data_IF_373773510842
#
_entry.id   IF_373773510842
#
_cell.length_a   1.000
_cell.length_b   1.000
_cell.length_c   1.000
_cell.angle_alpha   90.00
_cell.angle_beta   90.00
_cell.angle_gamma   90.00
#
_symmetry.space_group_name_H-M   'P 1'
#
loop_
_entity.id
_entity.type
_entity.pdbx_description
1 polymer ?
#
# COMPACT_ATOMS: atom_id res chain seq x y z
N UNK A 1 28.41 -84.03 -33.34
CA UNK A 1 27.35 -83.83 -32.42
C UNK A 1 27.25 -82.68 -32.11
N UNK A 2 26.58 -81.85 -32.69
CA UNK A 2 26.68 -79.84 -32.15
C UNK A 2 25.87 -79.41 -31.70
N UNK A 3 25.95 -79.09 -30.61
CA UNK A 3 25.21 -78.49 -29.87
C UNK A 3 24.72 -77.02 -29.88
N UNK A 4 23.42 -76.37 -30.01
CA UNK A 4 22.75 -75.32 -31.02
C UNK A 4 23.02 -74.62 -29.45
N UNK A 5 23.68 -73.53 -29.22
CA UNK A 5 23.42 -72.32 -28.16
C UNK A 5 22.29 -71.64 -28.08
N UNK A 6 21.28 -71.16 -27.93
CA UNK A 6 20.34 -70.66 -28.23
C UNK A 6 20.98 -68.94 -27.17
N UNK A 7 21.20 -67.64 -27.77
CA UNK A 7 21.54 -66.95 -26.90
C UNK A 7 19.97 -66.01 -27.22
N UNK A 8 19.61 -65.85 -25.96
CA UNK A 8 18.23 -65.01 -25.83
C UNK A 8 19.02 -63.87 -25.54
N UNK A 9 18.51 -63.35 -26.51
CA UNK A 9 18.82 -61.38 -26.39
C UNK A 9 17.33 -60.99 -25.62
N UNK A 10 18.00 -60.60 -24.43
CA UNK A 10 16.65 -59.77 -23.45
C UNK A 10 16.73 -58.50 -23.97
N UNK A 11 15.55 -57.80 -24.70
CA UNK A 11 15.70 -56.83 -24.29
C UNK A 11 14.94 -55.51 -23.95
N UNK A 12 15.94 -55.21 -22.67
CA UNK A 12 15.51 -54.21 -21.69
C UNK A 12 14.68 -52.91 -22.36
N UNK A 13 13.80 -52.63 -22.37
CA UNK A 13 13.30 -51.14 -22.94
C UNK A 13 12.84 -50.92 -21.36
N UNK A 14 14.00 -50.07 -21.65
CA UNK A 14 14.51 -48.98 -20.46
C UNK A 14 13.42 -47.46 -20.94
N UNK A 15 12.27 -47.50 -20.09
CA UNK A 15 10.94 -46.65 -20.22
C UNK A 15 11.76 -45.59 -19.27
N UNK A 16 12.03 -44.32 -20.29
CA UNK A 16 12.51 -42.72 -19.77
C UNK A 16 11.22 -42.50 -19.15
N UNK A 17 11.05 -42.60 -17.70
CA UNK A 17 9.82 -41.52 -17.17
C UNK A 17 10.12 -40.19 -17.48
N UNK A 18 9.62 -38.99 -18.60
CA UNK A 18 9.62 -38.03 -18.10
C UNK A 18 9.21 -37.80 -16.79
N UNK A 19 9.45 -36.87 -15.65
CA UNK A 19 8.68 -36.24 -14.17
C UNK A 19 8.75 -34.81 -14.96
N UNK A 20 7.27 -34.62 -15.31
CA UNK A 20 6.86 -33.24 -15.58
C UNK A 20 7.05 -32.73 -14.28
N UNK A 21 7.89 -31.98 -13.66
CA UNK A 21 7.84 -31.41 -12.34
C UNK A 21 6.65 -30.24 -13.15
N UNK A 22 5.22 -30.13 -12.53
CA UNK A 22 4.83 -29.31 -12.69
C UNK A 22 5.22 -28.64 -11.47
N UNK A 23 5.88 -27.04 -12.06
CA UNK A 23 6.54 -26.03 -11.63
C UNK A 23 4.89 -25.18 -10.93
N UNK A 24 4.58 -25.70 -9.71
CA UNK A 24 3.88 -24.75 -8.90
C UNK A 24 4.28 -23.53 -9.13
N UNK A 25 3.97 -22.40 -9.87
CA UNK A 25 4.76 -21.13 -10.25
C UNK A 25 3.76 -20.30 -8.85
N UNK A 26 4.29 -20.38 -7.42
CA UNK A 26 3.76 -20.10 -6.34
C UNK A 26 3.99 -18.29 -6.62
N UNK A 27 3.10 -17.63 -6.76
CA UNK A 27 3.34 -16.32 -6.92
C UNK A 27 2.74 -15.69 -6.21
N UNK A 28 3.02 -15.81 -4.77
CA UNK A 28 3.07 -15.07 -3.82
C UNK A 28 3.93 -14.24 -4.05
N UNK A 29 3.35 -13.08 -4.75
CA UNK A 29 4.16 -11.57 -4.70
C UNK A 29 4.80 -11.33 -3.64
N UNK A 30 5.51 -11.32 -2.68
CA UNK A 30 6.41 -11.02 -1.83
C UNK A 30 6.02 -9.62 -1.19
N UNK A 31 5.29 -9.66 0.00
CA UNK A 31 4.79 -8.38 0.93
C UNK A 31 6.01 -7.23 0.38
N UNK A 32 5.32 -6.21 0.02
CA UNK A 32 6.36 -5.40 -0.08
C UNK A 32 6.50 -4.03 1.49
N UNK A 33 7.59 -3.28 1.79
CA UNK A 33 6.86 -2.86 2.67
C UNK A 33 5.89 -1.68 2.63
N UNK A 34 6.04 -0.98 1.83
CA UNK A 34 4.12 -0.79 0.96
C UNK A 34 2.93 -1.52 1.74
N UNK A 35 3.02 -2.77 1.57
CA UNK A 35 1.56 -3.20 2.10
C UNK A 35 1.85 -3.59 2.73
N UNK A 36 2.70 -3.92 3.87
CA UNK A 36 3.03 -4.13 5.02
C UNK A 36 2.58 -2.54 5.92
N UNK A 37 3.00 -1.31 5.63
CA UNK A 37 2.55 -0.46 6.18
C UNK A 37 0.95 0.52 5.85
N UNK A 38 0.39 -0.43 4.55
CA UNK A 38 -1.17 -0.13 4.36
C UNK A 38 -2.05 -1.52 5.06
N UNK A 39 -1.45 -2.62 5.31
CA UNK A 39 -2.04 -3.30 6.50
C UNK A 39 -1.87 -2.47 7.84
N UNK A 40 -0.72 -1.94 8.35
CA UNK A 40 -0.66 -1.30 9.77
C UNK A 40 -1.62 -0.27 9.67
N UNK A 41 -2.02 0.79 8.68
CA UNK A 41 -2.98 1.61 8.59
C UNK A 41 -4.59 1.10 8.65
N UNK A 42 -4.31 -0.11 7.90
CA UNK A 42 -5.94 -0.10 8.10
C UNK A 42 -6.30 -1.32 9.25
N UNK A 43 -5.24 -1.68 10.53
CA UNK A 43 -5.66 -2.11 11.79
C UNK A 43 -5.93 -0.71 12.69
N UNK A 44 -4.50 0.43 12.13
CA UNK A 44 -5.20 1.87 13.09
C UNK A 44 -6.60 1.89 12.86
N UNK A 45 -6.79 1.90 11.85
CA UNK A 45 -8.40 2.81 11.46
C UNK A 45 -9.46 1.64 12.43
N UNK A 46 -8.83 0.53 11.97
CA UNK A 46 -9.97 -0.29 13.01
C UNK A 46 -10.15 -0.46 14.51
N UNK A 47 -8.73 0.32 15.16
CA UNK A 47 -8.85 0.57 16.32
C UNK A 47 -9.48 2.05 16.99
N UNK A 48 -9.25 2.71 15.73
CA UNK A 48 -10.05 4.50 16.18
C UNK A 48 -11.66 4.07 16.26
N UNK A 49 -11.78 2.74 15.09
CA UNK A 49 -13.11 3.16 15.29
C UNK A 49 -14.49 2.20 16.61
N UNK A 50 -13.20 1.56 17.33
CA UNK A 50 -13.22 1.17 18.76
C UNK A 50 -12.78 1.85 19.63
N UNK A 51 -12.59 3.26 19.56
CA UNK A 51 -12.19 3.90 20.75
C UNK A 51 -10.71 3.64 21.26
N UNK A 52 -9.73 2.80 20.62
CA UNK A 52 -8.49 2.47 21.21
C UNK A 52 -7.69 3.42 20.81
N UNK A 53 -7.66 4.53 20.64
CA UNK A 53 -6.47 5.72 20.01
C UNK A 53 -5.39 5.20 20.28
N UNK A 54 -4.38 5.06 21.62
CA UNK A 54 -2.99 4.31 21.79
C UNK A 54 -2.39 3.19 21.12
N UNK A 55 -3.76 2.49 21.11
CA UNK A 55 -3.67 1.08 20.20
C UNK A 55 -3.50 1.85 18.62
N UNK A 56 -4.23 2.73 18.28
CA UNK A 56 -3.59 2.95 16.73
C UNK A 56 -2.91 3.77 16.78
N UNK A 57 -2.64 4.29 17.37
CA UNK A 57 -1.22 5.05 17.46
C UNK A 57 -0.16 4.32 17.19
N UNK A 58 0.60 3.36 17.83
CA UNK A 58 1.00 2.63 18.03
C UNK A 58 1.39 2.09 16.76
N UNK A 59 -0.13 1.80 15.90
CA UNK A 59 0.25 0.90 14.66
C UNK A 59 0.08 2.39 13.61
N UNK A 60 -0.32 3.78 13.52
CA UNK A 60 0.42 4.84 12.79
C UNK A 60 2.04 4.46 12.74
N UNK A 61 2.47 4.78 13.73
CA UNK A 61 3.95 4.98 14.07
C UNK A 61 4.45 3.64 13.11
N UNK A 62 4.56 2.22 13.31
CA UNK A 62 4.54 1.08 12.51
C UNK A 62 4.59 1.74 11.21
N UNK A 63 3.64 1.97 10.76
CA UNK A 63 3.44 2.37 9.24
C UNK A 63 4.30 3.27 8.38
N UNK A 64 4.47 4.29 9.60
CA UNK A 64 5.39 5.43 9.15
C UNK A 64 6.94 4.41 9.10
N UNK A 65 7.33 3.78 9.72
CA UNK A 65 8.62 2.91 10.30
C UNK A 65 8.62 2.22 8.68
N UNK A 66 7.94 1.78 8.09
CA UNK A 66 7.60 1.22 6.78
C UNK A 66 7.76 1.68 5.66
N UNK A 67 6.92 2.44 5.73
CA UNK A 67 6.79 4.29 4.61
C UNK A 67 8.23 4.70 4.79
N UNK A 68 8.93 5.36 4.98
CA UNK A 68 10.13 6.03 5.26
C UNK A 68 11.29 4.73 4.44
N UNK A 69 11.12 3.65 5.02
CA UNK A 69 11.67 2.72 4.50
C UNK A 69 11.58 2.57 3.10
N UNK A 70 10.55 2.13 2.95
CA UNK A 70 9.72 2.52 1.18
C UNK A 70 9.85 3.48 0.69
N UNK A 71 9.76 4.76 0.76
CA UNK A 71 10.33 5.97 0.05
C UNK A 71 11.95 6.02 -0.39
N UNK A 72 12.56 5.36 0.78
CA UNK A 72 13.67 5.68 0.54
C UNK A 72 14.32 4.89 -0.31
N UNK A 73 14.04 3.19 -0.68
CA UNK A 73 14.21 2.73 -1.59
C UNK A 73 13.59 2.93 -2.93
N UNK A 74 12.39 3.31 -2.83
CA UNK A 74 11.94 3.67 -4.25
C UNK A 74 11.26 4.89 -4.19
N UNK A 75 11.69 6.41 -4.18
CA UNK A 75 11.57 7.69 -3.88
C UNK A 75 10.47 8.19 -4.98
N UNK A 76 10.15 9.06 -4.41
CA UNK A 76 8.88 9.55 -5.87
C UNK A 76 7.53 8.96 -6.14
N UNK A 77 7.06 8.41 -4.84
CA UNK A 77 5.50 7.66 -5.53
C UNK A 77 4.64 8.42 -4.44
N UNK A 78 3.50 9.16 -5.16
CA UNK A 78 2.55 10.34 -4.55
C UNK A 78 1.90 9.18 -3.72
N UNK A 79 1.54 7.87 -3.73
CA UNK A 79 0.62 6.92 -2.97
C UNK A 79 2.07 6.59 -1.55
N UNK A 80 3.11 6.72 -1.72
CA UNK A 80 3.71 6.78 -0.48
C UNK A 80 3.78 7.89 0.44
N UNK A 81 3.91 8.85 -0.62
CA UNK A 81 4.15 9.91 0.45
C UNK A 81 2.37 10.31 1.14
N UNK A 82 1.53 10.07 0.22
CA UNK A 82 0.12 9.91 1.04
C UNK A 82 -0.08 9.45 2.35
N UNK A 83 0.49 8.27 2.17
CA UNK A 83 -0.03 7.14 3.54
C UNK A 83 1.29 7.97 4.85
N UNK A 84 2.39 8.22 4.07
CA UNK A 84 3.18 9.20 5.31
C UNK A 84 2.84 10.51 5.80
N UNK A 85 2.03 11.13 4.72
CA UNK A 85 1.05 12.02 5.40
C UNK A 85 0.41 12.04 6.38
N UNK A 86 -0.45 11.04 6.16
CA UNK A 86 -2.06 10.63 6.51
C UNK A 86 -1.29 9.99 8.26
N UNK A 87 -0.84 8.83 7.91
CA UNK A 87 -0.03 7.80 9.36
C UNK A 87 0.88 9.46 10.06
N UNK A 88 1.39 10.23 9.68
CA UNK A 88 2.18 10.97 10.53
C UNK A 88 1.43 11.99 11.23
N UNK A 89 -0.13 12.75 10.04
CA UNK A 89 -0.67 13.57 10.65
C UNK A 89 -1.75 12.72 12.17
N UNK A 90 -1.79 11.48 12.00
CA UNK A 90 -3.10 10.91 12.50
C UNK A 90 -2.03 10.35 14.07
N UNK A 91 -0.67 10.55 13.94
CA UNK A 91 0.28 10.71 15.64
C UNK A 91 0.35 11.92 16.19
N UNK A 92 -0.54 13.31 15.69
CA UNK A 92 -0.76 14.22 16.01
C UNK A 92 0.51 15.22 15.22
N UNK A 93 1.73 14.83 14.62
CA UNK A 93 2.84 15.68 13.59
C UNK A 93 1.96 16.14 12.53
N UNK A 94 1.00 17.20 12.67
CA UNK A 94 0.07 18.13 11.28
C UNK A 94 1.26 18.51 10.52
N UNK A 95 2.69 19.15 11.47
CA UNK A 95 3.86 19.76 10.67
C UNK A 95 4.34 18.83 9.55
N UNK A 96 4.78 17.62 9.70
CA UNK A 96 5.49 16.77 9.09
C UNK A 96 4.50 16.05 8.02
N UNK A 97 2.91 15.71 8.42
CA UNK A 97 2.22 15.42 7.91
C UNK A 97 2.03 16.20 6.55
N UNK A 98 1.72 17.28 6.68
CA UNK A 98 1.49 18.24 5.56
C UNK A 98 2.64 18.39 4.59
N UNK A 99 4.49 18.44 5.07
CA UNK A 99 5.01 18.22 4.22
C UNK A 99 5.01 17.28 3.14
N UNK A 100 4.97 16.20 3.99
CA UNK A 100 4.70 14.91 2.90
C UNK A 100 3.64 15.23 2.10
N UNK A 101 2.66 15.65 2.60
CA UNK A 101 1.48 15.93 1.46
C UNK A 101 1.65 17.16 -0.13
N UNK A 102 2.44 17.95 0.60
CA UNK A 102 3.19 18.85 -0.36
C UNK A 102 3.88 18.20 -1.26
N UNK A 103 4.89 17.15 -1.37
CA UNK A 103 5.87 17.06 -1.55
C UNK A 103 5.46 15.74 -2.69
N UNK A 104 4.10 14.99 -2.07
CA UNK A 104 3.45 14.28 -3.18
C UNK A 104 2.56 15.07 -4.31
N UNK A 105 2.22 16.18 -3.71
CA UNK A 105 1.30 17.20 -4.72
C UNK A 105 2.30 17.71 -5.91
N UNK A 106 3.71 17.57 -5.36
CA UNK A 106 4.44 18.40 -6.11
C UNK A 106 4.71 17.18 -7.57
N UNK A 107 4.75 16.05 -7.45
CA UNK A 107 4.72 14.82 -8.47
C UNK A 107 3.39 14.51 -8.52
N UNK A 108 2.09 14.33 -8.13
CA UNK A 108 0.76 14.25 -8.75
C UNK A 108 -0.02 15.33 -8.17
N UNK A 109 -0.02 16.38 -9.06
CA UNK A 109 -1.11 17.80 -8.34
C UNK A 109 -2.23 17.00 -7.94
N UNK A 110 -3.05 16.11 -8.92
CA UNK A 110 -4.38 15.82 -8.71
C UNK A 110 -4.31 14.48 -8.20
N UNK A 111 -3.72 14.16 -7.42
CA UNK A 111 -3.45 13.08 -6.43
C UNK A 111 -4.70 12.77 -5.52
N UNK A 112 -6.01 12.10 -5.77
CA UNK A 112 -7.26 12.63 -5.07
C UNK A 112 -6.99 12.21 -3.42
N UNK A 113 -6.34 11.12 -2.61
CA UNK A 113 -6.19 10.91 -1.59
C UNK A 113 -5.21 11.96 -1.08
N UNK A 114 -4.87 12.53 -1.24
CA UNK A 114 -3.42 13.60 -0.83
C UNK A 114 -4.49 14.84 -0.95
N UNK A 115 -5.54 15.45 -1.66
CA UNK A 115 -6.01 16.57 -1.93
C UNK A 115 -7.53 16.23 -0.59
N UNK A 116 -7.46 14.91 -0.53
CA UNK A 116 -8.44 14.61 0.33
C UNK A 116 -8.12 14.95 1.76
N UNK A 117 -6.79 13.56 2.15
CA UNK A 117 -6.47 14.05 3.77
C UNK A 117 -5.47 15.62 3.99
N UNK A 118 -5.00 16.16 2.58
CA UNK A 118 -4.43 17.47 2.98
C UNK A 118 -5.72 18.36 3.37
N UNK A 119 -6.80 18.43 2.94
CA UNK A 119 -7.83 19.08 3.21
C UNK A 119 -8.09 18.93 4.38
N UNK A 120 -8.28 17.71 4.88
CA UNK A 120 -9.04 17.03 6.43
C UNK A 120 -7.66 18.30 7.33
N UNK A 121 -6.54 18.18 7.08
CA UNK A 121 -5.66 18.62 7.54
C UNK A 121 -5.83 19.87 7.50
N UNK A 122 -5.94 20.89 6.78
CA UNK A 122 -6.38 22.12 6.56
C UNK A 122 -7.68 22.53 7.91
N UNK A 123 -8.64 21.41 7.60
CA UNK A 123 -9.95 21.91 8.39
C UNK A 123 -9.49 21.51 10.19
N UNK A 124 -8.33 20.33 10.77
CA UNK A 124 -8.23 20.55 11.84
C UNK A 124 -7.40 21.25 12.21
N UNK A 125 -6.56 22.06 11.41
CA UNK A 125 -5.76 23.08 11.29
C UNK A 125 -6.45 24.85 11.58
N UNK A 126 -7.50 24.84 11.67
CA UNK A 126 -8.24 26.18 10.87
C UNK A 126 -7.87 27.21 9.67
N UNK A 127 -7.90 26.45 8.68
CA UNK A 127 -7.22 26.93 7.45
C UNK A 127 -8.20 26.68 6.66
N UNK A 128 -9.33 27.29 6.63
CA UNK A 128 -10.68 26.65 5.78
C UNK A 128 -10.57 26.70 4.19
N UNK A 129 -9.73 27.89 4.14
CA UNK A 129 -9.76 28.32 2.74
C UNK A 129 -9.30 27.23 1.92
N UNK A 130 -8.19 26.92 2.72
CA UNK A 130 -6.92 26.05 2.00
C UNK A 130 -7.36 24.71 1.73
N UNK A 131 -8.57 24.37 2.45
CA UNK A 131 -9.27 23.24 2.44
C UNK A 131 -10.22 22.70 1.09
N UNK A 132 -11.29 23.96 0.95
CA UNK A 132 -12.01 24.40 0.45
C UNK A 132 -10.92 24.51 -1.25
N UNK A 133 -9.66 25.07 -1.27
CA UNK A 133 -8.92 24.92 -2.93
C UNK A 133 -8.55 23.75 -2.86
N UNK A 134 -8.45 22.43 -1.65
CA UNK A 134 -8.09 21.49 -2.28
C UNK A 134 -9.80 20.10 -2.64
N UNK A 135 -11.14 20.60 -1.65
CA UNK A 135 -11.60 20.19 -2.95
C UNK A 135 -12.18 20.61 -3.43
N UNK A 136 -11.98 21.70 -4.25
CA UNK A 136 -12.13 22.73 -5.94
C UNK A 136 -11.55 21.47 -6.88
N UNK A 137 -10.38 20.99 -6.53
CA UNK A 137 -8.87 19.85 -7.21
C UNK A 137 -9.64 18.70 -7.24
N UNK A 138 -10.87 18.58 -6.21
CA UNK A 138 -11.69 16.65 -6.47
C UNK A 138 -13.07 16.80 -7.08
N UNK A 139 -13.54 18.78 -7.35
CA UNK A 139 -14.72 18.88 -8.24
C UNK A 139 -14.55 17.84 -9.81
N UNK A 140 -16.03 17.15 -9.93
CA UNK A 140 -15.69 15.97 -11.18
C UNK A 140 -15.20 14.77 -11.35
N UNK A 141 -14.21 14.21 -10.22
CA UNK A 141 -13.70 12.96 -10.21
C UNK A 141 -14.76 12.52 -9.83
N UNK A 142 -16.16 12.03 -9.23
CA UNK A 142 -16.68 11.22 -9.27
C UNK A 142 -16.79 10.37 -7.88
N UNK A 143 -15.64 10.72 -7.31
CA UNK A 143 -14.87 10.06 -6.08
C UNK A 143 -15.84 10.17 -4.65
N UNK A 144 -15.83 9.12 -3.77
CA UNK A 144 -16.07 9.08 -2.15
C UNK A 144 -14.95 10.77 -1.58
N UNK A 145 -13.95 10.44 -1.45
CA UNK A 145 -12.96 11.65 -1.01
C UNK A 145 -13.45 12.93 -1.62
N UNK A 146 -14.12 13.31 -2.71
CA UNK A 146 -15.09 14.95 -2.53
C UNK A 146 -15.70 14.57 -1.63
N UNK A 147 -16.77 13.55 -1.38
CA UNK A 147 -17.67 13.28 -0.18
C UNK A 147 -17.40 13.82 0.83
N UNK A 148 -16.30 13.00 1.11
CA UNK A 148 -16.04 13.10 2.50
C UNK A 148 -15.72 14.12 2.97
N UNK A 149 -14.62 14.87 2.15
CA UNK A 149 -13.52 16.21 2.11
C UNK A 149 -15.09 17.64 2.38
N UNK A 150 -16.02 17.54 1.45
CA UNK A 150 -17.18 18.24 1.33
C UNK A 150 -17.73 18.17 2.92
N UNK A 151 -17.78 16.93 3.64
CA UNK A 151 -18.55 16.49 4.47
C UNK A 151 -17.61 17.22 6.23
N UNK A 152 -16.61 17.15 5.78
CA UNK A 152 -15.41 17.58 6.69
C UNK A 152 -15.91 19.22 6.79
N UNK A 153 -15.77 19.71 5.51
CA UNK A 153 -15.67 21.18 5.69
C UNK A 153 -16.93 21.43 6.26
N UNK A 154 -18.42 20.80 5.90
CA UNK A 154 -19.30 21.34 5.97
C UNK A 154 -19.98 21.20 7.58
N UNK A 155 -19.27 20.39 8.44
CA UNK A 155 -19.32 20.48 9.66
C UNK A 155 -20.11 19.42 10.01
#
# INVERSE_FOLDING_TARGET
MIKKIFFSMFFLIFLAGTSFAAGSSDSSSKETLYDKAVQQIKMAKKLEKKGKTEKAIKRYERAIKFLVKSNKMKPNKADTLNYLGFATRKTGDFENGEKYYLQGLAIEPNHIGINEYLGELYVATNRMNLAKERLSVLEGCNCEEYNQLKGVIDG
#
